data_IF_268760365293
#
_entry.id   IF_268760365293
#
_cell.length_a   1.000
_cell.length_b   1.000
_cell.length_c   1.000
_cell.angle_alpha   90.00
_cell.angle_beta   90.00
_cell.angle_gamma   90.00
#
_symmetry.space_group_name_H-M   'P 1'
#
loop_
_entity.id
_entity.type
_entity.pdbx_description
1 polymer ?
#
# COMPACT_ATOMS: atom_id res chain seq x y z
N UNK A 1 26.05 -25.61 -11.26
CA UNK A 1 24.97 -25.17 -10.16
C UNK A 1 23.77 -23.57 -10.67
N UNK A 2 23.13 -23.86 -11.60
CA UNK A 2 22.62 -22.77 -12.43
C UNK A 2 21.37 -21.58 -11.95
N UNK A 3 21.28 -22.44 -10.68
CA UNK A 3 19.85 -22.11 -10.05
C UNK A 3 19.51 -20.85 -9.15
N UNK A 4 20.90 -20.62 -8.70
CA UNK A 4 21.58 -19.18 -7.80
C UNK A 4 21.79 -20.27 -5.91
N UNK A 5 21.26 -21.20 -5.92
CA UNK A 5 21.34 -21.94 -4.06
C UNK A 5 22.89 -21.94 -4.18
N UNK A 6 22.83 -21.96 -3.24
CA UNK A 6 24.61 -21.74 -2.35
C UNK A 6 24.58 -23.24 -1.68
N UNK A 7 25.06 -24.00 -1.97
CA UNK A 7 24.86 -25.61 -1.00
C UNK A 7 25.96 -26.07 -0.19
N UNK A 8 26.25 -26.36 0.67
CA UNK A 8 26.99 -27.37 1.72
C UNK A 8 26.85 -28.18 1.85
N UNK A 9 27.50 -29.19 1.62
CA UNK A 9 27.59 -30.45 1.03
C UNK A 9 28.57 -31.07 2.24
N UNK A 10 27.93 -32.46 3.06
CA UNK A 10 28.89 -33.27 3.53
C UNK A 10 28.84 -34.89 3.22
N UNK A 11 29.67 -35.66 3.77
CA UNK A 11 29.39 -37.00 3.40
C UNK A 11 29.19 -38.19 4.38
N UNK A 12 28.06 -38.75 4.53
CA UNK A 12 27.48 -39.10 5.07
C UNK A 12 28.33 -40.92 5.78
N UNK A 13 29.16 -40.53 6.96
CA UNK A 13 29.90 -41.49 7.41
C UNK A 13 29.40 -42.64 6.95
N UNK A 14 28.10 -43.38 7.46
CA UNK A 14 27.23 -44.63 7.35
C UNK A 14 27.02 -45.25 6.29
N UNK A 15 27.22 -44.38 5.09
CA UNK A 15 27.07 -45.15 4.04
C UNK A 15 27.66 -44.36 2.29
N UNK A 16 28.63 -43.43 2.42
CA UNK A 16 29.19 -42.43 1.68
C UNK A 16 28.38 -41.86 0.93
N UNK A 17 27.05 -41.61 1.25
CA UNK A 17 26.28 -40.61 0.63
C UNK A 17 26.51 -39.45 0.70
N UNK A 18 26.49 -38.02 0.05
CA UNK A 18 26.24 -36.91 -0.02
C UNK A 18 25.31 -36.69 0.85
N UNK A 19 25.06 -35.34 1.61
CA UNK A 19 23.98 -35.18 2.59
C UNK A 19 24.00 -33.46 2.23
N UNK A 20 22.88 -32.80 2.35
CA UNK A 20 23.15 -31.31 2.46
C UNK A 20 23.21 -30.78 3.73
N UNK A 21 24.12 -30.45 4.58
CA UNK A 21 24.12 -29.54 5.60
C UNK A 21 23.89 -28.51 5.80
N UNK A 22 23.38 -27.38 4.53
CA UNK A 22 23.00 -26.05 4.70
C UNK A 22 22.61 -25.77 3.12
N UNK A 23 21.61 -24.78 3.03
CA UNK A 23 21.81 -24.55 1.69
C UNK A 23 20.95 -23.04 1.70
N UNK A 24 21.04 -21.75 0.65
CA UNK A 24 20.84 -20.56 0.77
C UNK A 24 19.57 -20.43 0.63
N UNK A 25 19.05 -21.33 0.27
CA UNK A 25 17.32 -21.50 -0.51
C UNK A 25 16.54 -21.20 0.83
N UNK A 26 17.19 -22.06 2.21
CA UNK A 26 16.36 -22.59 3.14
C UNK A 26 16.55 -21.17 3.96
N UNK A 27 17.24 -19.86 3.96
CA UNK A 27 17.36 -18.13 4.42
C UNK A 27 16.97 -17.51 3.41
N UNK A 28 16.25 -17.37 2.76
CA UNK A 28 15.56 -16.50 1.71
C UNK A 28 15.84 -14.60 2.32
N UNK A 29 16.09 -14.05 1.96
CA UNK A 29 16.07 -12.51 1.98
C UNK A 29 15.35 -11.45 1.36
N UNK A 30 15.24 -10.45 0.78
CA UNK A 30 14.07 -9.82 -0.12
C UNK A 30 13.57 -10.36 -1.50
N UNK A 31 14.77 -11.77 -1.57
CA UNK A 31 14.43 -12.10 -3.28
C UNK A 31 14.02 -13.47 -3.29
N UNK A 32 13.02 -13.87 -3.39
CA UNK A 32 12.44 -15.68 -4.25
C UNK A 32 12.59 -15.69 -5.66
N UNK A 33 13.44 -16.52 -5.76
CA UNK A 33 14.06 -16.76 -7.13
C UNK A 33 13.24 -18.47 -7.34
N UNK A 34 12.93 -18.98 -8.90
CA UNK A 34 12.63 -19.78 -9.45
C UNK A 34 12.81 -21.48 -8.49
N UNK A 35 11.85 -21.97 -8.27
CA UNK A 35 12.60 -23.29 -7.41
C UNK A 35 12.98 -22.89 -6.23
N UNK A 36 12.96 -21.63 -5.41
CA UNK A 36 12.92 -21.54 -4.26
C UNK A 36 11.31 -21.98 -3.32
N UNK A 37 11.73 -22.64 -1.85
CA UNK A 37 10.40 -23.19 -1.45
C UNK A 37 9.81 -22.44 0.03
N UNK A 38 8.65 -21.86 0.37
CA UNK A 38 8.35 -20.87 0.94
C UNK A 38 7.47 -21.84 1.23
N UNK A 39 7.96 -22.48 3.16
CA UNK A 39 7.65 -23.63 3.50
C UNK A 39 5.73 -23.24 4.42
N UNK A 40 4.54 -24.06 4.20
CA UNK A 40 3.63 -23.55 5.24
C UNK A 40 4.02 -24.46 6.83
N UNK A 41 4.54 -24.42 7.14
CA UNK A 41 4.74 -24.76 8.58
C UNK A 41 4.94 -23.61 9.78
N UNK A 42 3.87 -24.49 10.92
CA UNK A 42 3.66 -23.70 12.17
C UNK A 42 5.00 -23.49 13.20
N UNK A 43 6.13 -24.31 12.73
CA UNK A 43 7.67 -24.71 13.39
C UNK A 43 8.43 -23.90 12.74
N UNK A 44 8.20 -23.15 11.57
CA UNK A 44 9.47 -22.68 11.16
C UNK A 44 9.74 -20.93 10.90
N UNK A 45 10.39 -20.44 12.11
CA UNK A 45 10.28 -19.06 12.09
C UNK A 45 10.93 -18.11 10.77
N UNK A 46 11.45 -18.60 10.02
CA UNK A 46 12.67 -18.01 9.08
C UNK A 46 12.61 -18.34 7.87
N UNK A 47 11.55 -18.72 6.93
CA UNK A 47 11.02 -18.94 5.69
C UNK A 47 10.16 -17.98 4.99
N UNK A 48 10.05 -16.51 5.41
CA UNK A 48 9.85 -15.25 5.04
C UNK A 48 10.55 -14.74 3.88
N UNK A 49 9.98 -14.04 2.93
CA UNK A 49 10.87 -13.08 2.34
C UNK A 49 11.12 -11.51 3.37
N UNK A 50 12.11 -10.95 3.83
CA UNK A 50 12.27 -9.54 4.57
C UNK A 50 12.74 -8.82 3.48
N UNK A 51 12.03 -7.80 3.91
CA UNK A 51 13.00 -6.53 2.75
C UNK A 51 14.05 -6.37 3.69
N UNK A 52 14.98 -5.60 2.48
CA UNK A 52 15.84 -4.38 3.21
C UNK A 52 15.10 -3.72 4.14
N UNK A 53 16.34 -3.07 5.08
CA UNK A 53 15.56 -1.81 6.15
C UNK A 53 15.75 -0.60 5.07
N UNK A 54 16.32 -0.27 4.24
CA UNK A 54 16.49 0.88 3.36
C UNK A 54 17.13 0.35 1.77
N UNK A 55 17.09 1.32 1.01
CA UNK A 55 17.51 1.10 -0.09
C UNK A 55 19.28 1.07 -0.52
N UNK A 56 19.71 1.48 0.74
CA UNK A 56 21.20 1.25 0.70
C UNK A 56 21.69 0.47 1.91
N UNK A 57 21.31 0.03 2.92
CA UNK A 57 21.15 -1.08 3.81
C UNK A 57 20.43 -2.13 4.00
N UNK A 58 21.06 -3.52 3.29
CA UNK A 58 20.31 -4.67 2.88
C UNK A 58 20.13 -5.49 4.56
N UNK A 59 20.27 -4.70 5.40
CA UNK A 59 19.98 -5.21 7.36
C UNK A 59 18.45 -5.49 7.15
N UNK A 60 18.30 -6.67 7.86
CA UNK A 60 16.76 -6.84 7.74
C UNK A 60 15.78 -5.63 8.09
N UNK A 61 14.68 -5.46 7.58
CA UNK A 61 13.90 -4.29 7.23
C UNK A 61 12.65 -5.06 7.99
N UNK A 62 11.45 -4.05 8.28
CA UNK A 62 10.19 -4.49 8.94
C UNK A 62 9.28 -4.95 8.17
N UNK A 63 9.14 -5.50 6.94
CA UNK A 63 8.25 -5.87 6.28
C UNK A 63 8.51 -7.01 6.10
N UNK A 64 7.80 -8.07 5.90
CA UNK A 64 8.30 -9.69 5.50
C UNK A 64 6.81 -9.86 4.55
N UNK A 65 7.23 -11.13 3.78
CA UNK A 65 6.25 -12.05 2.91
C UNK A 65 6.29 -13.29 3.40
N UNK A 66 5.22 -14.18 3.36
CA UNK A 66 4.85 -15.30 3.02
C UNK A 66 3.76 -16.03 3.94
N UNK A 67 3.90 -17.28 4.53
CA UNK A 67 2.64 -17.76 5.03
C UNK A 67 2.29 -18.02 6.52
N UNK A 68 1.18 -17.31 7.38
CA UNK A 68 0.75 -17.55 8.32
C UNK A 68 -0.10 -18.95 8.66
N UNK A 69 0.87 -19.78 8.95
CA UNK A 69 0.10 -20.79 10.08
C UNK A 69 0.01 -22.50 9.51
N UNK A 70 -0.92 -23.27 10.45
CA UNK A 70 -0.50 -24.86 9.56
C UNK A 70 -1.08 -25.21 8.14
N UNK A 71 -1.62 -24.38 7.53
CA UNK A 71 -3.15 -25.19 6.25
C UNK A 71 -3.08 -24.32 5.14
N UNK A 72 -2.66 -22.67 5.47
CA UNK A 72 -3.49 -21.88 4.72
C UNK A 72 -2.65 -21.56 3.14
N UNK A 73 -3.76 -21.64 1.99
CA UNK A 73 -2.97 -21.25 0.66
C UNK A 73 -2.98 -19.67 0.90
N UNK A 74 -3.78 -19.14 2.00
CA UNK A 74 -3.49 -17.45 2.27
C UNK A 74 -1.81 -17.46 2.43
N UNK A 75 -1.18 -16.34 1.91
CA UNK A 75 -0.12 -15.42 1.82
C UNK A 75 -0.14 -13.80 2.04
N UNK A 76 0.56 -13.28 2.99
CA UNK A 76 0.62 -12.33 4.05
C UNK A 76 1.78 -11.28 3.49
N UNK A 77 1.70 -10.13 3.29
CA UNK A 77 2.12 -8.75 3.52
C UNK A 77 2.40 -8.21 5.26
N UNK A 78 3.17 -8.25 5.72
CA UNK A 78 3.15 -7.79 7.03
C UNK A 78 4.24 -6.66 7.11
N UNK A 79 3.87 -5.72 8.13
CA UNK A 79 5.07 -4.75 8.26
C UNK A 79 4.52 -4.66 9.98
N UNK A 80 6.16 -4.76 10.82
CA UNK A 80 6.41 -5.50 11.89
C UNK A 80 5.03 -5.96 12.66
N UNK A 81 5.48 -7.15 12.13
CA UNK A 81 3.68 -8.26 12.16
C UNK A 81 2.31 -7.94 11.88
N UNK A 82 2.03 -6.32 11.67
CA UNK A 82 0.70 -5.96 11.34
C UNK A 82 0.19 -6.21 9.40
N UNK A 83 -0.62 -7.21 9.44
CA UNK A 83 -0.73 -7.36 7.82
C UNK A 83 -1.43 -6.02 7.52
N UNK A 84 -0.78 -6.05 6.03
CA UNK A 84 -1.47 -4.75 5.62
C UNK A 84 -2.02 -5.39 4.03
N UNK A 85 -1.85 -6.56 3.31
CA UNK A 85 -2.66 -7.53 2.39
C UNK A 85 -2.39 -8.57 3.11
N UNK A 86 -3.57 -9.42 2.47
CA UNK A 86 -3.33 -11.16 2.12
C UNK A 86 -4.18 -11.26 0.82
N UNK A 87 -3.79 -12.55 0.79
CA UNK A 87 -4.20 -13.42 -0.65
C UNK A 87 -4.15 -14.90 -0.87
N UNK A 88 -5.01 -15.29 -1.27
CA UNK A 88 -5.03 -17.22 -1.37
C UNK A 88 -4.23 -17.41 -2.77
N UNK A 89 -3.67 -18.55 -3.01
CA UNK A 89 -3.45 -19.01 -3.52
C UNK A 89 -4.53 -19.93 -4.37
N UNK A 90 -5.08 -19.27 -5.98
CA UNK A 90 -5.83 -20.21 -6.12
C UNK A 90 -5.59 -20.48 -7.94
N UNK A 91 -5.84 -21.33 -8.24
CA UNK A 91 -5.72 -21.67 -9.48
C UNK A 91 -4.06 -20.95 -10.42
N UNK A 92 -2.93 -21.72 -9.76
CA UNK A 92 -2.02 -21.14 -9.35
C UNK A 92 -1.01 -19.69 -9.65
N UNK A 93 -2.25 -18.41 -9.08
CA UNK A 93 -1.90 -17.77 -8.92
C UNK A 93 -2.44 -16.70 -7.19
N UNK A 94 -1.56 -15.69 -7.02
CA UNK A 94 -2.17 -15.39 -5.57
C UNK A 94 -3.05 -14.08 -5.77
N UNK A 95 -2.92 -13.63 -6.92
CA UNK A 95 -3.97 -12.45 -7.93
C UNK A 95 -3.73 -12.41 -9.26
N UNK A 96 -4.74 -12.19 -9.53
CA UNK A 96 -4.65 -12.02 -11.54
C UNK A 96 -3.19 -11.17 -11.92
N UNK A 97 -2.22 -12.18 -12.61
CA UNK A 97 -1.37 -11.59 -13.34
C UNK A 97 -1.80 -11.32 -15.22
N UNK A 98 -1.16 -9.89 -15.27
CA UNK A 98 -1.89 -9.70 -16.79
C UNK A 98 -1.75 -11.00 -17.48
N UNK A 99 -3.37 -11.00 -18.47
CA UNK A 99 -3.27 -11.83 -19.19
C UNK A 99 -2.24 -12.18 -20.24
N UNK A 100 -1.63 -11.35 -20.81
CA UNK A 100 -0.22 -11.30 -21.79
C UNK A 100 1.07 -11.94 -20.70
N UNK A 101 1.26 -11.98 -19.56
CA UNK A 101 2.34 -12.69 -18.93
C UNK A 101 1.88 -13.82 -17.85
N UNK A 102 0.92 -14.39 -18.13
CA UNK A 102 0.61 -15.44 -16.96
C UNK A 102 0.67 -16.50 -17.48
N UNK A 103 1.01 -17.07 -18.95
CA UNK A 103 1.63 -18.49 -19.16
C UNK A 103 3.14 -18.54 -19.04
N UNK A 104 3.87 -17.08 -18.58
CA UNK A 104 5.28 -17.45 -18.45
C UNK A 104 5.79 -17.94 -17.18
N UNK A 105 4.59 -17.57 -16.33
CA UNK A 105 5.03 -17.94 -14.62
C UNK A 105 3.59 -18.90 -13.88
N UNK A 106 4.62 -19.72 -13.51
CA UNK A 106 3.11 -20.86 -12.80
C UNK A 106 3.72 -20.93 -11.42
N UNK A 107 3.05 -20.14 -10.68
CA UNK A 107 2.78 -20.51 -8.99
C UNK A 107 2.19 -21.77 -8.72
N UNK A 108 2.74 -22.72 -7.65
CA UNK A 108 2.15 -23.60 -7.38
C UNK A 108 2.42 -23.86 -5.58
N UNK A 109 1.65 -24.55 -5.53
CA UNK A 109 1.77 -25.27 -3.44
C UNK A 109 1.78 -26.65 -4.31
N UNK A 110 3.10 -27.34 -3.63
CA UNK A 110 3.77 -28.65 -3.44
C UNK A 110 3.06 -29.26 -2.44
N UNK A 111 2.38 -30.30 -2.06
CA UNK A 111 2.22 -31.36 -0.98
C UNK A 111 1.65 -32.58 -0.68
N UNK A 112 2.03 -32.90 -2.04
CA UNK A 112 1.79 -34.73 -2.49
C UNK A 112 3.28 -35.32 -2.42
N UNK A 113 2.39 -36.43 -1.66
CA UNK A 113 4.07 -37.47 -1.99
C UNK A 113 4.81 -37.15 -0.81
N UNK A 114 5.91 -37.53 -1.15
CA UNK A 114 7.15 -37.37 -0.05
C UNK A 114 6.98 -35.57 0.94
N UNK A 115 6.52 -34.76 -0.04
CA UNK A 115 6.18 -33.44 0.62
C UNK A 115 4.68 -33.36 1.61
N UNK A 116 4.12 -34.07 1.52
CA UNK A 116 2.95 -34.41 2.04
C UNK A 116 2.87 -33.66 3.61
N UNK A 117 4.38 -34.24 4.09
CA UNK A 117 4.24 -33.79 5.67
C UNK A 117 4.66 -32.26 5.66
N UNK A 118 5.46 -31.43 4.93
CA UNK A 118 6.17 -30.28 4.60
C UNK A 118 5.51 -29.62 3.54
N UNK A 119 4.36 -29.15 2.87
CA UNK A 119 4.00 -28.22 2.25
C UNK A 119 4.50 -27.09 1.68
N UNK A 120 4.80 -26.58 0.64
CA UNK A 120 5.30 -25.47 0.62
C UNK A 120 4.69 -24.90 -0.73
N UNK A 121 5.28 -23.40 -0.99
CA UNK A 121 4.75 -22.79 -2.13
C UNK A 121 6.01 -22.77 -3.18
N UNK A 122 6.42 -22.67 -4.28
CA UNK A 122 7.16 -21.99 -5.37
C UNK A 122 6.33 -21.38 -6.67
N UNK A 123 7.60 -21.02 -7.33
CA UNK A 123 7.60 -20.71 -8.77
C UNK A 123 7.82 -21.19 -9.84
N UNK A 124 7.75 -21.20 -11.05
CA UNK A 124 8.21 -22.03 -11.96
C UNK A 124 8.18 -20.80 -13.57
N UNK A 125 9.40 -20.63 -13.80
CA UNK A 125 9.06 -19.46 -15.25
C UNK A 125 9.67 -19.98 -16.13
N UNK A 126 9.25 -19.58 -17.63
CA UNK A 126 10.30 -20.21 -19.02
C UNK A 126 11.07 -18.88 -19.34
N UNK A 127 11.07 -17.87 -18.65
CA UNK A 127 11.92 -16.82 -18.74
C UNK A 127 13.50 -16.89 -18.09
N UNK A 128 14.16 -16.63 -18.71
CA UNK A 128 15.80 -17.03 -18.32
C UNK A 128 16.16 -16.58 -17.04
N UNK A 129 15.32 -15.42 -16.45
CA UNK A 129 16.12 -14.39 -15.67
C UNK A 129 15.00 -13.41 -14.81
N UNK A 130 14.40 -14.60 -13.81
CA UNK A 130 13.26 -14.04 -13.11
C UNK A 130 13.49 -14.05 -11.82
N UNK A 131 12.79 -13.17 -10.87
CA UNK A 131 12.25 -13.03 -9.45
C UNK A 131 11.86 -12.20 -8.80
N UNK A 132 11.69 -12.41 -7.73
CA UNK A 132 10.04 -11.86 -6.97
C UNK A 132 10.93 -11.16 -5.97
N UNK A 133 10.63 -9.53 -5.72
CA UNK A 133 11.54 -8.61 -5.30
C UNK A 133 10.69 -8.58 -3.85
N UNK A 134 10.61 -8.38 -2.85
CA UNK A 134 9.84 -7.41 -1.84
C UNK A 134 10.91 -6.22 -1.41
N UNK A 135 10.08 -5.07 -1.62
CA UNK A 135 11.02 -3.86 -2.06
C UNK A 135 11.05 -3.47 -0.52
N UNK A 136 11.60 -2.43 -0.07
CA UNK A 136 11.82 -1.68 1.23
C UNK A 136 10.18 -0.71 1.16
N UNK A 137 9.39 -0.46 0.09
CA UNK A 137 8.19 -0.14 -0.06
C UNK A 137 6.91 -1.00 0.82
N UNK A 138 7.48 -1.98 0.71
CA UNK A 138 6.23 -3.42 1.34
C UNK A 138 5.41 -3.59 0.13
N UNK A 139 6.30 -3.59 -1.02
CA UNK A 139 5.58 -4.05 -3.00
C UNK A 139 6.13 -5.18 -3.11
N UNK A 140 5.68 -6.32 -3.31
CA UNK A 140 6.18 -7.62 -3.69
C UNK A 140 6.13 -7.76 -5.14
N UNK A 141 7.49 -7.55 -5.82
CA UNK A 141 7.55 -7.11 -7.69
C UNK A 141 7.84 -8.37 -8.33
N UNK A 142 7.28 -9.10 -8.94
CA UNK A 142 7.77 -10.13 -10.25
C UNK A 142 8.36 -9.27 -11.43
N UNK A 143 10.13 -9.15 -10.84
CA UNK A 143 10.88 -9.03 -12.46
C UNK A 143 11.34 -10.00 -13.75
N UNK A 144 11.36 -9.36 -14.47
CA UNK A 144 12.27 -10.21 -15.67
C UNK A 144 13.22 -9.15 -15.91
N UNK A 145 14.15 -10.14 -16.47
CA UNK A 145 15.30 -9.27 -16.90
C UNK A 145 15.28 -9.62 -18.93
N UNK A 146 15.08 -8.11 -19.24
CA UNK A 146 14.60 -8.20 -21.00
C UNK A 146 16.05 -6.92 -21.06
N UNK A 147 16.85 -6.87 -22.24
CA UNK A 147 17.41 -5.84 -23.16
C UNK A 147 18.26 -5.53 -22.19
N UNK A 148 18.83 -5.71 -21.03
CA UNK A 148 19.72 -5.29 -20.42
C UNK A 148 19.59 -4.67 -19.03
N UNK A 149 18.07 -4.85 -18.29
CA UNK A 149 17.49 -4.03 -17.28
C UNK A 149 16.43 -4.87 -16.84
N UNK A 150 16.12 -4.60 -15.80
CA UNK A 150 15.11 -5.48 -15.09
C UNK A 150 13.57 -4.52 -15.07
N UNK A 151 12.57 -5.73 -16.11
CA UNK A 151 11.38 -5.29 -16.50
C UNK A 151 10.40 -5.32 -14.89
N UNK A 152 8.95 -4.40 -14.62
CA UNK A 152 8.22 -5.25 -14.24
C UNK A 152 7.24 -5.62 -14.78
N UNK A 153 6.68 -7.29 -14.58
CA UNK A 153 5.27 -7.77 -14.74
C UNK A 153 4.21 -7.71 -14.12
N UNK A 154 4.57 -7.70 -13.00
CA UNK A 154 3.62 -8.24 -11.36
C UNK A 154 4.14 -7.13 -10.59
N UNK A 155 3.53 -6.93 -9.91
CA UNK A 155 3.48 -6.55 -8.62
C UNK A 155 2.54 -6.64 -7.38
N UNK A 156 2.41 -6.92 -6.05
CA UNK A 156 1.33 -6.82 -5.11
C UNK A 156 1.87 -5.72 -4.07
N UNK A 157 0.50 -5.64 -3.07
CA UNK A 157 -0.50 -5.53 -3.37
C UNK A 157 -1.02 -4.72 -4.60
N UNK A 158 -2.02 -5.27 -5.20
CA UNK A 158 -2.67 -3.95 -6.64
C UNK A 158 -3.37 -2.66 -6.14
N UNK A 159 -3.49 -2.70 -4.76
CA UNK A 159 -4.10 -1.35 -3.82
C UNK A 159 -3.36 -1.65 -2.63
N UNK A 160 -2.21 -0.80 -2.86
CA UNK A 160 -1.74 -0.44 -1.48
C UNK A 160 -2.63 -0.22 -0.42
N UNK A 161 -3.91 0.62 -0.87
CA UNK A 161 -4.83 1.75 -0.21
C UNK A 161 -6.04 1.32 -0.54
N UNK A 162 -6.22 0.36 0.70
CA UNK A 162 -7.20 0.49 0.98
C UNK A 162 -8.24 1.26 1.92
N UNK A 163 -9.33 1.37 1.95
CA UNK A 163 -9.85 2.20 2.64
C UNK A 163 -9.15 3.01 4.72
N UNK A 164 -8.59 1.91 5.16
CA UNK A 164 -8.02 1.70 6.43
C UNK A 164 -6.68 2.19 6.37
N UNK A 165 -5.97 2.07 5.11
CA UNK A 165 -4.27 2.24 4.80
C UNK A 165 -3.86 3.83 5.47
N UNK A 166 -4.89 4.40 5.61
CA UNK A 166 -4.04 5.75 6.14
C UNK A 166 -5.33 6.15 7.52
N UNK A 167 -4.38 7.08 8.23
CA UNK A 167 -5.24 7.42 9.26
C UNK A 167 -6.29 8.90 8.75
N UNK A 168 -6.89 9.50 9.58
CA UNK A 168 -7.14 10.47 9.21
C UNK A 168 -6.89 11.87 8.44
N UNK A 169 -7.36 12.50 8.20
CA UNK A 169 -6.87 13.68 7.15
C UNK A 169 -5.45 13.26 6.81
N UNK A 170 -5.55 11.88 6.38
CA UNK A 170 -4.18 11.44 5.18
C UNK A 170 -5.27 10.94 3.63
N UNK A 171 -4.24 10.67 2.74
CA UNK A 171 -4.45 10.30 1.60
C UNK A 171 -3.75 9.47 1.35
N UNK A 172 -4.47 8.38 0.80
CA UNK A 172 -3.33 6.98 0.28
C UNK A 172 -3.01 6.84 -0.92
N UNK A 173 -1.84 6.89 -1.19
CA UNK A 173 -1.44 7.16 -3.24
C UNK A 173 -0.82 5.75 -3.33
N UNK A 174 -1.28 5.38 -4.56
CA UNK A 174 -0.48 3.79 -5.14
C UNK A 174 0.69 3.94 -6.20
N UNK A 175 1.00 5.47 -6.48
CA UNK A 175 2.30 5.19 -7.13
C UNK A 175 3.49 5.36 -6.68
N UNK A 176 4.20 5.16 -6.28
CA UNK A 176 5.67 5.54 -5.80
C UNK A 176 6.34 6.51 -6.51
N UNK A 177 5.40 7.67 -7.38
CA UNK A 177 5.84 8.66 -7.79
C UNK A 177 4.74 9.83 -6.96
N UNK A 178 5.59 10.69 -6.28
CA UNK A 178 5.79 11.83 -6.93
C UNK A 178 4.49 12.18 -7.66
N UNK A 179 4.18 14.00 -7.07
CA UNK A 179 2.82 14.26 -7.98
C UNK A 179 1.35 14.13 -7.39
N UNK A 180 1.65 14.78 -6.56
CA UNK A 180 0.79 15.83 -6.29
C UNK A 180 0.18 16.62 -5.19
N UNK A 181 0.46 18.06 -4.71
CA UNK A 181 0.67 18.90 -3.38
C UNK A 181 1.90 19.37 -3.45
N UNK A 182 2.43 20.58 -4.23
CA UNK A 182 3.51 21.26 -3.73
C UNK A 182 4.88 20.79 -3.45
N UNK A 183 5.91 20.84 -4.10
CA UNK A 183 7.05 21.34 -4.10
C UNK A 183 7.98 21.24 -2.85
N UNK A 184 7.67 20.66 -1.46
CA UNK A 184 8.47 20.60 -0.26
C UNK A 184 8.57 19.19 0.09
N UNK A 185 10.09 19.21 0.08
CA UNK A 185 10.38 18.23 0.66
C UNK A 185 10.21 17.38 1.49
N UNK A 186 9.10 16.62 1.43
CA UNK A 186 8.65 15.11 2.60
C UNK A 186 8.62 13.61 2.03
N UNK A 187 9.77 13.41 1.74
CA UNK A 187 10.38 12.08 1.62
C UNK A 187 9.04 10.84 2.24
N UNK A 188 8.34 10.97 1.75
CA UNK A 188 6.98 9.79 2.21
C UNK A 188 7.77 8.25 2.06
N UNK A 189 8.38 7.58 2.49
CA UNK A 189 8.68 6.54 2.57
C UNK A 189 7.28 5.51 3.11
N UNK A 190 6.61 6.07 1.95
CA UNK A 190 5.21 5.01 2.65
C UNK A 190 4.16 5.82 1.63
N UNK A 191 2.87 4.40 1.71
CA UNK A 191 1.80 4.58 0.86
C UNK A 191 0.89 6.38 1.53
N UNK A 192 0.92 6.51 2.72
CA UNK A 192 0.42 7.25 3.12
C UNK A 192 1.07 9.43 2.97
N UNK A 193 -0.16 9.98 2.40
CA UNK A 193 0.50 11.67 2.71
C UNK A 193 -0.52 12.34 3.17
N UNK A 194 -0.32 13.16 3.84
CA UNK A 194 -0.75 14.28 4.61
C UNK A 194 -1.56 15.19 3.53
N UNK A 195 -3.26 15.49 3.51
CA UNK A 195 -3.42 16.70 2.41
C UNK A 195 -2.63 17.75 3.12
N UNK A 196 -2.98 18.79 2.01
CA UNK A 196 -2.78 20.09 2.25
C UNK A 196 -2.88 20.55 3.22
N UNK A 197 -2.14 21.37 4.05
CA UNK A 197 -2.63 21.92 5.41
C UNK A 197 -2.10 20.99 6.85
N UNK A 198 -2.41 20.05 6.24
CA UNK A 198 -2.28 18.92 7.38
C UNK A 198 -0.75 18.79 7.50
N UNK A 199 -0.54 18.11 8.92
CA UNK A 199 0.91 17.41 8.71
C UNK A 199 0.93 16.21 10.12
N UNK A 200 1.55 15.20 10.36
CA UNK A 200 1.46 13.63 10.91
C UNK A 200 1.12 14.48 12.43
N UNK A 201 0.29 13.56 12.64
CA UNK A 201 -0.29 13.44 14.20
C UNK A 201 1.33 13.19 15.07
N UNK A 202 2.32 11.98 14.59
CA UNK A 202 3.33 11.77 15.42
C UNK A 202 4.26 11.54 14.44
N UNK A 203 5.27 12.68 14.04
CA UNK A 203 6.07 12.22 13.39
C UNK A 203 7.39 11.35 13.53
N UNK A 204 7.49 10.92 14.95
CA UNK A 204 8.19 9.53 14.60
C UNK A 204 7.65 8.30 14.12
N UNK A 205 6.10 7.95 14.45
CA UNK A 205 5.54 7.08 14.16
C UNK A 205 5.11 6.87 12.89
N UNK A 206 5.38 7.95 11.81
CA UNK A 206 5.21 8.41 10.38
C UNK A 206 6.23 7.94 9.84
N UNK A 207 7.55 8.12 10.39
CA UNK A 207 9.09 7.59 9.93
C UNK A 207 8.90 6.40 10.25
N UNK A 208 8.57 6.05 11.21
CA UNK A 208 8.47 4.39 11.02
C UNK A 208 7.53 3.80 10.21
N UNK A 209 6.74 4.58 9.40
CA UNK A 209 5.85 3.79 8.90
C UNK A 209 4.51 3.50 9.36
N UNK A 210 4.53 3.85 10.66
CA UNK A 210 3.08 3.78 11.33
C UNK A 210 1.95 4.91 10.34
N UNK A 211 0.96 4.90 9.68
CA UNK A 211 0.10 5.81 9.28
C UNK A 211 -1.13 5.60 9.96
N UNK A 212 -1.28 5.15 11.02
CA UNK A 212 -2.55 4.98 11.55
C UNK A 212 -3.25 5.99 12.85
N UNK A 213 -2.27 6.81 13.06
CA UNK A 213 -2.40 8.16 13.59
C UNK A 213 -3.09 8.95 12.79
N UNK A 214 -2.89 8.67 11.27
CA UNK A 214 -2.78 10.01 10.44
C UNK A 214 -2.37 11.55 10.81
N UNK A 215 -3.28 12.51 10.16
CA UNK A 215 -2.42 13.90 10.25
C UNK A 215 -3.85 15.08 10.78
N UNK A 216 -3.18 15.45 11.21
CA UNK A 216 -3.81 17.09 12.48
C UNK A 216 -3.63 18.25 11.10
N UNK A 217 -4.38 19.47 11.74
CA UNK A 217 -4.36 20.50 10.92
C UNK A 217 -2.94 20.86 11.23
N UNK A 218 -2.31 21.78 10.53
CA UNK A 218 -0.96 22.39 10.79
C UNK A 218 -1.93 23.96 11.80
N UNK A 219 -3.17 24.48 11.51
CA UNK A 219 -3.43 25.76 12.17
C UNK A 219 -4.97 24.86 12.55
N UNK A 220 -5.25 25.11 14.02
CA UNK A 220 -6.81 24.28 14.62
C UNK A 220 -7.78 25.48 13.75
N UNK A 221 -8.84 24.77 13.52
CA UNK A 221 -10.24 26.09 13.03
C UNK A 221 -10.52 26.92 14.28
N UNK A 222 -10.86 27.98 13.82
CA UNK A 222 -11.50 29.25 14.75
C UNK A 222 -12.96 29.06 14.74
N UNK A 223 -13.61 28.08 13.57
CA UNK A 223 -14.75 28.18 13.46
C UNK A 223 -16.41 29.72 12.95
N UNK A 224 -14.76 30.62 12.43
CA UNK A 224 -15.99 31.76 12.57
C UNK A 224 -15.74 32.04 10.62
N UNK A 225 -17.11 32.76 10.50
CA UNK A 225 -17.25 33.03 9.04
C UNK A 225 -16.19 33.45 8.33
N UNK A 226 -15.26 34.10 8.65
CA UNK A 226 -14.60 35.38 8.01
C UNK A 226 -12.84 34.49 8.43
N UNK A 227 -12.70 33.30 9.57
CA UNK A 227 -11.69 32.86 9.70
C UNK A 227 -10.98 31.45 9.12
N UNK A 228 -11.94 31.01 9.06
CA UNK A 228 -11.92 29.56 8.12
C UNK A 228 -12.08 30.05 6.69
N UNK A 229 -11.67 29.05 5.47
CA UNK A 229 -12.07 29.01 4.27
C UNK A 229 -12.06 27.61 4.10
N UNK A 230 -12.09 27.18 2.74
CA UNK A 230 -12.31 25.54 2.06
C UNK A 230 -10.90 25.64 1.40
N UNK A 231 -10.50 24.81 1.16
CA UNK A 231 -9.52 23.79 -0.19
C UNK A 231 -9.93 22.94 -0.54
N UNK A 232 -9.82 22.61 -1.94
CA UNK A 232 -10.83 22.07 -2.70
C UNK A 232 -9.83 20.87 -3.26
N UNK A 233 -9.89 19.29 -2.26
CA UNK A 233 -9.35 18.21 -3.23
C UNK A 233 -10.21 18.17 -3.92
N UNK A 234 -9.44 17.92 -5.33
CA UNK A 234 -10.07 17.59 -6.34
C UNK A 234 -10.40 15.95 -7.06
N UNK A 235 -11.02 15.33 -7.48
CA UNK A 235 -11.29 13.80 -8.20
C UNK A 235 -11.14 12.85 -6.93
N UNK A 236 -11.29 13.07 -5.80
CA UNK A 236 -11.06 12.15 -4.50
C UNK A 236 -12.19 11.91 -4.09
N UNK A 237 -12.33 10.54 -3.56
CA UNK A 237 -13.46 9.52 -2.62
C UNK A 237 -12.73 9.85 -1.27
N UNK A 238 -14.28 9.94 -0.24
CA UNK A 238 -14.53 9.84 0.85
C UNK A 238 -15.12 9.14 1.61
N UNK A 239 -14.88 8.78 2.90
CA UNK A 239 -15.88 8.09 4.15
C UNK A 239 -17.28 8.90 3.66
N UNK A 240 -18.24 7.83 4.29
CA UNK A 240 -19.53 8.45 4.65
C UNK A 240 -19.87 9.87 5.04
N UNK A 241 -20.63 10.41 4.28
CA UNK A 241 -20.54 11.77 5.00
C UNK A 241 -21.53 11.49 6.32
N UNK A 242 -21.53 12.63 7.43
CA UNK A 242 -21.98 12.62 8.63
C UNK A 242 -23.68 13.10 8.32
N UNK A 243 -23.72 13.66 7.36
CA UNK A 243 -25.38 13.75 6.73
C UNK A 243 -25.34 14.96 5.16
N UNK A 244 -26.68 14.66 4.95
CA UNK A 244 -26.23 14.96 3.20
C UNK A 244 -27.50 15.37 3.42
N UNK A 245 -28.00 16.24 2.72
CA UNK A 245 -29.51 17.11 2.12
C UNK A 245 -29.09 17.72 0.41
N UNK A 246 -30.95 18.25 0.29
CA UNK A 246 -30.92 19.00 -0.69
C UNK A 246 -30.89 19.90 -0.82
N UNK A 247 -29.99 20.56 -1.70
CA UNK A 247 -29.81 22.35 -1.75
C UNK A 247 -29.49 22.89 -3.34
N UNK A 248 -30.11 24.10 -3.31
CA UNK A 248 -30.12 24.73 -4.88
C UNK A 248 -28.58 24.77 -5.28
N UNK A 249 -28.32 25.43 -4.53
CA UNK A 249 -26.96 26.17 -4.64
C UNK A 249 -25.09 25.29 -3.80
N UNK A 250 -23.90 25.32 -4.73
CA UNK A 250 -22.83 24.74 -3.46
C UNK A 250 -22.95 25.70 -2.59
N UNK A 251 -23.03 26.98 -2.71
CA UNK A 251 -22.89 28.10 -2.07
C UNK A 251 -24.05 27.82 -1.04
N UNK A 252 -25.14 27.06 -0.63
CA UNK A 252 -25.65 26.47 -0.03
C UNK A 252 -25.02 25.92 1.26
N UNK A 253 -24.11 24.63 0.35
CA UNK A 253 -24.07 23.52 1.07
C UNK A 253 -22.18 24.58 1.88
N UNK A 254 -21.51 24.81 1.34
CA UNK A 254 -20.39 25.94 2.25
C UNK A 254 -20.68 26.81 3.31
N UNK A 255 -22.56 27.65 3.21
CA UNK A 255 -23.02 28.22 4.39
C UNK A 255 -23.11 27.07 5.47
N UNK A 256 -23.79 25.79 4.72
CA UNK A 256 -24.43 25.29 6.02
C UNK A 256 -23.17 24.64 6.72
N UNK A 257 -21.83 24.15 6.62
CA UNK A 257 -20.64 23.75 6.73
C UNK A 257 -20.30 24.87 7.81
N UNK A 258 -20.25 25.84 7.32
CA UNK A 258 -19.53 27.32 7.86
C UNK A 258 -20.31 27.27 9.18
N UNK A 259 -21.71 27.17 9.62
CA UNK A 259 -22.32 27.77 10.57
C UNK A 259 -22.28 26.52 11.56
N UNK A 260 -22.05 25.24 11.46
CA UNK A 260 -21.96 24.19 11.94
C UNK A 260 -20.83 24.15 12.72
N UNK A 261 -19.71 24.58 12.69
CA UNK A 261 -18.08 24.23 12.26
C UNK A 261 -17.72 22.70 11.82
N UNK A 262 -18.35 22.65 10.54
CA UNK A 262 -17.86 20.93 10.46
C UNK A 262 -17.01 21.79 9.27
N UNK A 263 -15.98 20.12 9.34
CA UNK A 263 -14.63 19.73 8.90
C UNK A 263 -14.29 19.71 7.11
N UNK A 264 -15.54 19.35 6.38
CA UNK A 264 -15.30 19.26 5.13
C UNK A 264 -16.83 19.21 4.36
N UNK A 265 -16.96 19.39 3.27
CA UNK A 265 -18.51 19.27 2.34
C UNK A 265 -18.22 19.37 1.26
N UNK A 266 -18.76 18.60 0.47
CA UNK A 266 -19.19 18.34 -1.31
C UNK A 266 -20.49 18.60 -1.82
N UNK A 267 -20.27 18.25 -2.85
CA UNK A 267 -21.59 18.47 -3.65
C UNK A 267 -21.79 18.15 -4.63
N UNK A 268 -22.96 16.89 -5.26
CA UNK A 268 -23.29 16.15 -6.05
C UNK A 268 -24.44 16.71 -6.94
N UNK A 269 -24.89 15.76 -7.81
CA UNK A 269 -26.11 15.79 -8.95
C UNK A 269 -26.89 15.21 -7.10
N UNK A 270 -28.22 16.43 -7.30
CA UNK A 270 -29.59 15.31 -6.46
C UNK A 270 -30.50 14.99 -7.13
N UNK A 271 -31.72 15.16 -6.85
CA UNK A 271 -32.39 14.00 -7.20
C UNK A 271 -33.55 14.68 -8.32
N UNK A 272 -33.03 15.70 -8.74
CA UNK A 272 -33.75 16.90 -10.21
C UNK A 272 -32.70 17.65 -11.04
N UNK A 273 -33.09 17.85 -11.66
CA UNK A 273 -32.20 18.78 -12.59
C UNK A 273 -32.60 20.22 -11.54
N UNK A 274 -31.67 20.86 -11.56
CA UNK A 274 -30.80 21.98 -10.97
C UNK A 274 -31.36 21.81 -9.55
N UNK A 275 -31.37 20.58 -8.82
CA UNK A 275 -30.76 20.37 -7.61
C UNK A 275 -29.69 19.68 -7.24
N UNK A 276 -29.06 20.05 -5.90
CA UNK A 276 -27.58 19.44 -5.54
C UNK A 276 -28.18 18.36 -4.46
N UNK A 277 -27.01 17.85 -4.39
CA UNK A 277 -27.11 16.92 -3.26
C UNK A 277 -25.73 17.41 -2.50
N UNK A 278 -25.73 18.21 -0.87
CA UNK A 278 -24.83 18.27 0.09
C UNK A 278 -24.78 17.49 0.83
N UNK A 279 -22.87 17.18 0.51
CA UNK A 279 -22.51 16.15 1.39
C UNK A 279 -21.88 17.06 2.94
N UNK A 280 -22.02 16.49 3.96
CA UNK A 280 -21.29 17.24 5.16
C UNK A 280 -20.54 16.20 6.11
N UNK A 281 -18.71 16.85 6.67
CA UNK A 281 -18.60 16.20 7.24
C UNK A 281 -18.22 17.01 8.78
N UNK A 282 -19.05 16.25 9.71
CA UNK A 282 -18.11 17.09 11.25
C UNK A 282 -17.22 16.07 11.88
N UNK A 283 -16.69 14.84 11.74
CA UNK A 283 -15.94 14.36 11.87
C UNK A 283 -15.12 14.27 10.88
N UNK A 284 -14.11 13.44 11.26
CA UNK A 284 -12.48 12.80 10.78
C UNK A 284 -12.56 12.90 9.64
N UNK A 285 -12.09 13.54 8.50
CA UNK A 285 -11.95 13.19 7.14
C UNK A 285 -11.09 12.20 6.64
N UNK A 286 -11.37 11.00 5.68
CA UNK A 286 -10.31 10.05 4.94
C UNK A 286 -10.88 9.97 3.45
N UNK A 287 -9.98 10.38 2.78
CA UNK A 287 -9.56 10.43 1.53
C UNK A 287 -8.85 9.66 1.08
N UNK A 288 -9.07 9.12 -0.49
CA UNK A 288 -8.90 8.23 -1.34
C UNK A 288 -8.62 8.85 -2.59
N UNK A 289 -7.73 7.87 -3.56
CA UNK A 289 -7.61 8.46 -4.75
C UNK A 289 -7.24 7.09 -5.74
N UNK A 290 -7.23 5.89 -4.92
CA UNK A 290 -7.54 4.48 -5.44
C UNK A 290 -8.26 3.89 -5.94
N UNK A 291 -8.40 3.21 -7.05
CA UNK A 291 -9.69 2.15 -7.85
C UNK A 291 -10.79 1.72 -6.06
N UNK A 292 -11.92 2.13 -6.69
CA UNK A 292 -12.93 1.34 -5.58
C UNK A 292 -14.11 1.60 -6.63
N UNK A 293 -15.44 0.86 -5.78
CA UNK A 293 -16.72 1.21 -6.35
C UNK A 293 -17.51 2.91 -6.51
N UNK A 294 -17.21 3.50 -5.75
CA UNK A 294 -17.24 4.67 -5.62
C UNK A 294 -17.16 5.60 -6.12
N UNK A 295 -17.59 6.50 -6.85
CA UNK A 295 -17.74 7.66 -8.40
C UNK A 295 -16.48 9.14 -7.47
N UNK A 296 -15.63 8.95 -8.14
CA UNK A 296 -14.87 10.45 -7.16
C UNK A 296 -15.34 11.14 -7.57
N UNK A 297 -15.63 12.55 -6.50
CA UNK A 297 -16.20 14.01 -6.73
C UNK A 297 -15.25 15.42 -5.75
N UNK A 298 -15.35 16.37 -5.82
CA UNK A 298 -14.52 17.41 -5.39
C UNK A 298 -15.08 17.62 -3.72
N UNK A 299 -14.08 17.60 -2.87
CA UNK A 299 -14.18 18.01 -1.62
C UNK A 299 -13.39 19.31 -1.00
N UNK A 300 -14.57 19.66 -0.36
CA UNK A 300 -14.05 21.05 0.01
C UNK A 300 -13.39 20.92 1.74
N UNK A 301 -11.99 21.00 2.06
CA UNK A 301 -11.76 20.60 3.20
C UNK A 301 -11.79 22.11 3.78
N UNK A 302 -12.40 22.15 5.13
CA UNK A 302 -12.35 22.97 5.82
C UNK A 302 -10.63 23.44 6.72
N UNK A 303 -10.33 24.65 6.24
CA UNK A 303 -8.74 25.10 6.71
C UNK A 303 -8.99 26.37 7.47
N UNK A 304 -7.63 27.14 8.51
CA UNK A 304 -7.87 27.93 8.56
C UNK A 304 -7.47 29.13 7.58
N UNK A 305 -7.84 30.96 7.10
CA UNK A 305 -8.09 31.57 5.89
C UNK A 305 -6.81 32.04 5.67
N UNK A 306 -5.93 31.95 6.75
CA UNK A 306 -4.48 32.57 6.64
C UNK A 306 -3.40 31.12 6.11
N UNK A 307 -4.17 30.01 5.98
CA UNK A 307 -3.23 29.24 5.25
C UNK A 307 -4.06 28.94 3.29
N UNK A 308 -5.11 29.90 3.27
CA UNK A 308 -5.92 29.97 1.96
C UNK A 308 -4.64 30.56 1.03
N UNK A 309 -4.61 32.11 1.95
CA UNK A 309 -3.75 33.27 1.37
C UNK A 309 -2.02 32.94 0.89
N UNK A 310 -1.77 32.04 1.49
CA UNK A 310 -0.61 31.45 1.64
C UNK A 310 -0.26 30.08 -0.08
N UNK A 311 -1.59 29.39 -0.39
CA UNK A 311 -1.60 29.34 -1.60
C UNK A 311 -1.83 29.47 -2.81
N UNK A 312 -2.65 30.65 -2.75
CA UNK A 312 -2.96 31.83 -3.79
C UNK A 312 -1.27 32.67 -4.24
N UNK A 313 -0.64 32.50 -3.13
CA UNK A 313 0.82 33.24 -3.86
C UNK A 313 1.89 32.42 -4.37
N UNK A 314 1.73 30.97 -4.18
CA UNK A 314 2.77 30.03 -4.51
C UNK A 314 1.95 29.86 -5.84
N UNK A 315 1.21 29.60 -6.23
CA UNK A 315 0.49 28.93 -7.63
C UNK A 315 0.53 30.52 -8.75
N UNK A 316 0.64 31.98 -8.09
CA UNK A 316 0.99 33.18 -9.21
C UNK A 316 2.34 34.04 -8.06
N UNK A 317 3.53 33.79 -8.40
CA UNK A 317 4.69 34.07 -8.06
C UNK A 317 4.12 35.48 -9.29
N UNK A 318 4.85 36.88 -8.23
CA UNK A 318 4.74 38.11 -8.96
C UNK A 318 5.84 38.34 -9.89
#
# INVERSE_FOLDING_TARGET
>A
MDSGNLVLRGENSKNNSEIILWQSFDHPTDTFLPGMKLRISTKSKNRFLTSWKNASDPAVGTISFGTTGSNSDQLWLCRSSVSYWNGTLNDSQFEKISENDTNNFLFSKIGNGDEAYNPYITYFSTQNLTRLVLDVNGILVLLVWRTGFWWRVWYLPKTLCTFESCGPYSSCYFNGAFYLLDGNDYRTDGPCACITNFEPVSQEAWELGDFSGGCKRKRPLKCGKEEDGFYPLKNVKAVVPTSAFEAATAESCRTECLSRCCNAYAYTNGSSAGIISCLIWDGSLRVFTGETTIDPYDIFVRIDASEIGKLASLIFPS
#
